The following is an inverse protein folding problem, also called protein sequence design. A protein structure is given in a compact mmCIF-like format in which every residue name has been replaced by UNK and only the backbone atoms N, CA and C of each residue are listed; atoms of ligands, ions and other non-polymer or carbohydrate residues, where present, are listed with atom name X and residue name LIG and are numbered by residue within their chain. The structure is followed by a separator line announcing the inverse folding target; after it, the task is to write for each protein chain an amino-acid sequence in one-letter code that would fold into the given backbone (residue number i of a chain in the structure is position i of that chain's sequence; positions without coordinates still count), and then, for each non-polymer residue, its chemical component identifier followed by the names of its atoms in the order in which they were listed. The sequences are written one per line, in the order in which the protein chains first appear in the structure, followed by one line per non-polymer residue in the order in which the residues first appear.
data_IF_063363732124
#
_entry.id   IF_063363732124
#
_cell.length_a   1.000
_cell.length_b   1.000
_cell.length_c   1.000
_cell.angle_alpha   90.00
_cell.angle_beta   90.00
_cell.angle_gamma   90.00
#
_symmetry.space_group_name_H-M   'P 1'
#
loop_
_entity.id
_entity.type
_entity.pdbx_description
1 polymer ?
#
# COMPACT_ATOMS: atom_id res chain seq x y z
N UNK A 1 -15.84 -8.96 -10.81
CA UNK A 1 -14.85 -7.77 -10.20
C UNK A 1 -15.01 -7.88 -9.18
N UNK A 2 -14.40 -7.49 -7.98
CA UNK A 2 -14.72 -7.80 -6.81
C UNK A 2 -14.47 -6.49 -6.29
N UNK A 3 -14.33 -5.99 -5.05
CA UNK A 3 -14.20 -4.88 -4.03
C UNK A 3 -13.41 -5.28 -2.55
N UNK A 4 -12.22 -4.68 -2.96
CA UNK A 4 -11.11 -5.06 -2.20
C UNK A 4 -10.75 -4.01 -1.13
N UNK A 5 -10.95 -4.16 -0.23
CA UNK A 5 -10.75 -3.64 1.51
C UNK A 5 -9.49 -3.44 1.91
N UNK A 6 -8.76 -2.52 2.08
CA UNK A 6 -7.31 -2.27 2.32
C UNK A 6 -7.63 -1.78 3.65
N UNK A 7 -7.22 -1.95 4.97
CA UNK A 7 -6.71 -1.95 6.10
C UNK A 7 -5.23 -1.33 6.75
N UNK A 8 -4.98 -0.62 7.05
CA UNK A 8 -3.22 -0.29 7.60
C UNK A 8 -3.14 -0.29 8.78
N UNK A 9 -2.41 -0.83 9.93
CA UNK A 9 -2.22 -0.67 10.83
C UNK A 9 -1.49 0.12 11.41
N UNK A 10 -1.66 0.44 12.74
CA UNK A 10 -0.91 1.48 13.39
C UNK A 10 1.01 1.67 12.73
N UNK A 11 1.29 2.97 12.68
CA UNK A 11 3.26 3.44 12.46
C UNK A 11 3.27 2.67 10.80
N UNK A 12 2.33 2.47 10.36
CA UNK A 12 2.78 2.21 8.43
C UNK A 12 3.40 3.28 8.07
N UNK A 13 2.14 4.33 8.25
CA UNK A 13 2.76 5.72 8.03
C UNK A 13 4.73 6.20 8.19
N UNK A 14 5.11 5.41 9.38
CA UNK A 14 6.56 5.68 9.31
C UNK A 14 7.53 4.64 8.53
N UNK A 15 6.81 3.73 7.32
CA UNK A 15 7.31 3.04 6.28
C UNK A 15 8.41 4.06 5.56
N UNK A 16 9.40 3.72 4.79
CA UNK A 16 10.22 4.72 4.07
C UNK A 16 11.29 5.53 4.78
N UNK A 17 10.82 5.98 6.24
CA UNK A 17 11.58 7.00 6.73
C UNK A 17 12.32 6.53 8.19
N UNK A 18 12.28 5.52 9.05
CA UNK A 18 12.84 4.72 9.82
C UNK A 18 14.27 3.76 9.14
N UNK A 19 15.07 3.92 9.24
CA UNK A 19 16.00 2.87 8.82
C UNK A 19 16.58 2.64 7.93
N UNK A 20 16.43 3.34 6.68
CA UNK A 20 16.00 3.16 5.27
C UNK A 20 16.67 1.56 4.37
N UNK A 21 18.00 1.57 5.13
CA UNK A 21 19.00 0.64 4.74
C UNK A 21 18.68 -1.04 5.58
N UNK A 22 17.74 -1.01 6.52
CA UNK A 22 16.83 -2.08 7.07
C UNK A 22 15.91 -2.33 6.85
N UNK A 23 15.02 -1.60 6.63
CA UNK A 23 13.29 -1.85 6.54
C UNK A 23 12.92 -0.99 4.97
N UNK A 24 13.81 -0.72 4.26
CA UNK A 24 13.60 -0.37 2.92
C UNK A 24 13.33 1.20 2.94
N UNK A 25 13.53 1.62 1.31
CA UNK A 25 12.99 2.86 1.25
C UNK A 25 11.14 3.54 0.75
N UNK A 26 10.86 2.28 0.51
CA UNK A 26 9.75 2.32 0.01
C UNK A 26 8.72 2.47 1.13
N UNK A 27 7.63 3.85 0.54
CA UNK A 27 6.90 4.56 1.82
C UNK A 27 5.37 3.63 2.00
N UNK A 28 4.99 4.05 2.52
CA UNK A 28 2.60 3.21 2.04
C UNK A 28 2.46 3.91 1.20
N UNK A 29 2.56 5.03 0.84
CA UNK A 29 2.27 5.83 -0.54
C UNK A 29 2.59 4.73 -1.86
N UNK A 30 3.72 4.69 -1.28
CA UNK A 30 4.38 3.84 -2.87
C UNK A 30 4.13 2.66 -2.55
N UNK A 31 3.63 2.09 -1.84
CA UNK A 31 3.41 0.15 -1.67
C UNK A 31 1.53 0.24 -2.13
N UNK A 32 1.12 1.52 -1.66
CA UNK A 32 -0.27 1.56 -2.09
C UNK A 32 -0.48 2.13 -3.83
N UNK A 33 -0.08 2.77 -3.80
CA UNK A 33 0.34 3.08 -5.37
C UNK A 33 0.56 1.68 -6.87
N UNK A 34 1.50 0.75 -5.88
CA UNK A 34 1.18 -0.36 -6.39
C UNK A 34 0.22 -1.07 -6.82
N UNK A 35 -0.06 -1.77 -5.27
CA UNK A 35 -1.19 -2.26 -5.18
C UNK A 35 -2.65 -1.36 -6.04
N UNK A 36 -2.87 -0.76 -6.03
CA UNK A 36 -3.92 0.14 -7.15
C UNK A 36 -3.53 -0.47 -8.10
N UNK A 37 -2.34 -0.38 -8.43
CA UNK A 37 -2.33 -0.46 -10.26
C UNK A 37 -2.40 -2.05 -10.13
N UNK A 38 -1.69 -2.88 -9.53
CA UNK A 38 -2.24 -4.44 -9.50
C UNK A 38 -4.02 -4.56 -9.42
N UNK A 39 -4.70 -4.11 -8.64
CA UNK A 39 -5.95 -4.04 -8.37
C UNK A 39 -6.48 -3.49 -10.04
N UNK A 40 -6.29 -2.69 -10.54
CA UNK A 40 -6.81 -2.73 -11.62
C UNK A 40 -6.34 -2.99 -13.05
N UNK A 41 -5.67 -3.86 -12.82
CA UNK A 41 -4.87 -4.64 -13.70
C UNK A 41 -5.62 -6.18 -13.68
N UNK A 42 -5.89 -6.23 -12.76
CA UNK A 42 -6.69 -7.94 -12.42
C UNK A 42 -8.39 -7.10 -12.31
N UNK A 43 -9.11 -6.58 -12.80
CA UNK A 43 -10.21 -6.09 -13.08
C UNK A 43 -11.58 -5.66 -11.60
N UNK A 44 -10.36 -5.19 -10.65
CA UNK A 44 -11.01 -5.36 -9.11
C UNK A 44 -10.97 -3.63 -8.66
N UNK A 45 -11.82 -3.45 -7.61
CA UNK A 45 -11.62 -2.02 -7.18
C UNK A 45 -10.97 -1.90 -6.05
N UNK A 46 -10.61 -0.99 -5.08
CA UNK A 46 -9.98 -0.96 -3.87
C UNK A 46 -11.26 -0.06 -3.39
N UNK A 47 -11.23 -0.09 -1.65
CA UNK A 47 -11.60 0.66 -0.98
C UNK A 47 -11.02 0.72 0.08
N UNK A 48 -10.30 1.82 0.88
CA UNK A 48 -9.71 2.36 1.60
C UNK A 48 -10.29 3.13 2.42
N UNK A 49 -9.47 3.27 4.08
CA UNK A 49 -10.01 3.56 4.99
C UNK A 49 -9.66 4.50 5.26
#
# INVERSE_FOLDING_TARGET
MASILTLNGPNLNLLGTREPGVYGADTLDDIEARMQAQIAASGHTQTAN
#
